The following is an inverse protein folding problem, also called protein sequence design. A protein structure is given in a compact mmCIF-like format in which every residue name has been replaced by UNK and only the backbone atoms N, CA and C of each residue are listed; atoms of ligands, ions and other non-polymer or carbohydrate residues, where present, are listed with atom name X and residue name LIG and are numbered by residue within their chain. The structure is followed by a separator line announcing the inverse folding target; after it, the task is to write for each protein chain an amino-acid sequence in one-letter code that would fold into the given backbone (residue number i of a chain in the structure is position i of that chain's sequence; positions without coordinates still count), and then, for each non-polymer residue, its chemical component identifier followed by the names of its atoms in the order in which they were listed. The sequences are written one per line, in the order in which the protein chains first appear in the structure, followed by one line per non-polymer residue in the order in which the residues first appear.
data_IF_216432574304
#
_entry.id   IF_216432574304
#
_cell.length_a   1.000
_cell.length_b   1.000
_cell.length_c   1.000
_cell.angle_alpha   90.00
_cell.angle_beta   90.00
_cell.angle_gamma   90.00
#
_symmetry.space_group_name_H-M   'P 1'
#
loop_
_entity.id
_entity.type
_entity.pdbx_description
1 polymer ?
#
# COMPACT_ATOMS: atom_id res chain seq x y z
N UNK A 1 8.28 2.82 11.35
CA UNK A 1 7.33 1.55 11.58
C UNK A 1 5.94 1.84 13.10
N UNK A 2 4.73 1.04 12.72
CA UNK A 2 4.12 1.35 13.54
C UNK A 2 3.43 0.20 14.70
N UNK A 3 3.42 -1.06 13.85
CA UNK A 3 2.82 -1.93 13.98
C UNK A 3 3.39 -3.49 12.97
N UNK A 4 3.58 -4.53 13.46
CA UNK A 4 3.99 -5.78 13.24
C UNK A 4 3.12 -7.35 13.06
N UNK A 5 2.79 -7.66 11.89
CA UNK A 5 2.79 -9.13 12.29
C UNK A 5 3.47 -10.02 11.09
N UNK A 6 3.05 -11.23 11.72
CA UNK A 6 3.74 -12.52 10.85
C UNK A 6 2.36 -13.06 10.05
N UNK A 7 3.26 -13.11 8.84
CA UNK A 7 2.23 -13.58 7.75
C UNK A 7 2.86 -15.33 8.20
N UNK A 8 1.73 -16.02 8.32
CA UNK A 8 1.79 -17.92 8.62
C UNK A 8 1.48 -18.30 7.24
N UNK A 9 1.81 -18.84 6.25
CA UNK A 9 0.86 -19.53 5.46
C UNK A 9 0.40 -20.72 5.91
N UNK A 10 -1.02 -21.08 4.89
CA UNK A 10 -1.85 -21.77 4.93
C UNK A 10 -2.08 -22.96 5.39
N UNK A 11 -0.30 -23.67 4.70
CA UNK A 11 0.72 -25.21 4.75
C UNK A 11 0.67 -25.40 6.06
N UNK A 12 1.49 -24.13 6.71
CA UNK A 12 1.85 -24.10 8.27
C UNK A 12 0.50 -24.52 9.41
N UNK A 13 -0.72 -23.79 9.28
CA UNK A 13 -1.59 -23.97 9.78
C UNK A 13 -2.16 -24.97 10.13
N UNK A 14 -2.43 -25.90 8.65
CA UNK A 14 -3.50 -27.06 8.25
C UNK A 14 -2.76 -28.37 7.98
N UNK A 15 -1.64 -28.67 7.59
CA UNK A 15 -0.71 -29.88 7.24
C UNK A 15 -0.08 -30.00 8.62
N UNK A 16 -0.37 -31.69 9.10
CA UNK A 16 0.18 -32.09 10.53
C UNK A 16 1.48 -32.43 9.80
N UNK A 17 2.25 -32.32 8.99
CA UNK A 17 3.72 -32.67 9.00
C UNK A 17 4.40 -30.66 9.51
N UNK A 18 3.64 -29.73 9.20
CA UNK A 18 4.39 -29.20 10.65
C UNK A 18 3.73 -28.71 11.94
N UNK A 19 2.89 -29.37 12.39
CA UNK A 19 2.49 -29.78 14.13
C UNK A 19 3.49 -29.64 14.82
N UNK A 20 4.79 -30.75 14.58
CA UNK A 20 6.17 -30.37 15.49
C UNK A 20 6.51 -29.38 15.33
N UNK A 21 6.89 -28.51 14.17
CA UNK A 21 7.53 -27.42 13.58
C UNK A 21 6.81 -26.02 15.16
N UNK A 22 5.68 -26.01 14.78
CA UNK A 22 4.70 -25.20 15.24
C UNK A 22 4.74 -25.12 16.56
N UNK A 23 4.68 -26.30 17.59
CA UNK A 23 5.26 -26.71 18.73
C UNK A 23 6.82 -26.33 19.37
N UNK A 24 7.39 -26.95 18.31
CA UNK A 24 9.05 -26.20 19.06
C UNK A 24 9.68 -24.65 18.89
N UNK A 25 8.95 -23.80 17.51
CA UNK A 25 8.40 -22.34 17.85
C UNK A 25 7.99 -21.60 18.45
N UNK A 26 6.85 -22.83 19.48
CA UNK A 26 6.62 -21.98 20.00
C UNK A 26 4.96 -20.84 19.71
N UNK A 27 4.51 -21.29 18.44
CA UNK A 27 3.83 -20.58 17.56
C UNK A 27 2.56 -20.96 18.81
N UNK A 28 1.61 -19.54 19.02
CA UNK A 28 -0.18 -19.84 19.52
C UNK A 28 -0.95 -20.78 18.99
N UNK A 29 -1.77 -21.71 19.52
CA UNK A 29 -2.75 -22.33 18.65
C UNK A 29 -4.11 -21.60 18.29
N UNK A 30 -3.94 -20.30 18.88
CA UNK A 30 -5.51 -19.82 18.15
C UNK A 30 -4.53 -18.74 17.11
N UNK A 31 -3.53 -19.02 16.59
CA UNK A 31 -3.09 -18.39 15.38
C UNK A 31 -4.22 -19.25 13.98
N UNK A 32 -5.02 -18.20 13.20
CA UNK A 32 -5.33 -18.31 12.03
C UNK A 32 -4.79 -17.64 11.03
N UNK A 33 -5.26 -18.68 9.91
CA UNK A 33 -5.17 -18.02 8.37
C UNK A 33 -5.50 -16.62 7.89
N UNK A 34 -4.78 -15.77 7.84
CA UNK A 34 -4.85 -14.40 7.40
C UNK A 34 -4.42 -13.61 5.80
N UNK A 35 -5.15 -13.07 5.57
CA UNK A 35 -4.28 -12.97 4.06
C UNK A 35 -3.43 -11.45 4.40
N UNK A 36 -1.90 -11.42 3.64
CA UNK A 36 -1.72 -10.19 3.79
C UNK A 36 -2.14 -8.79 3.82
N UNK A 37 -3.62 -8.46 2.96
CA UNK A 37 -4.43 -7.56 3.20
C UNK A 37 -5.07 -7.59 4.45
N UNK A 38 -5.58 -8.16 5.12
CA UNK A 38 -6.54 -8.85 6.21
C UNK A 38 -5.58 -8.46 7.51
N UNK A 39 -4.16 -8.82 7.11
CA UNK A 39 -3.04 -8.55 8.55
C UNK A 39 -2.68 -6.98 8.54
N UNK A 40 -3.14 -6.55 7.03
CA UNK A 40 -2.69 -5.03 6.84
C UNK A 40 -3.55 -4.21 7.60
N UNK A 41 -5.13 -4.93 7.23
CA UNK A 41 -6.60 -4.28 8.20
C UNK A 41 -6.54 -4.17 9.58
N UNK A 42 -6.13 -5.03 10.09
CA UNK A 42 -6.13 -5.41 11.21
C UNK A 42 -4.96 -4.03 12.28
N UNK A 43 -3.69 -4.24 11.84
CA UNK A 43 -2.51 -3.50 12.16
C UNK A 43 -3.70 -1.78 12.19
N UNK A 44 -3.91 -1.52 10.96
CA UNK A 44 -4.44 0.03 10.76
C UNK A 44 -5.50 0.39 11.49
N UNK A 45 -6.45 -1.01 12.18
CA UNK A 45 -7.49 -0.40 12.94
C UNK A 45 -6.94 -0.50 14.13
N UNK A 46 -5.92 -1.07 14.33
CA UNK A 46 -5.27 -1.29 15.87
C UNK A 46 -4.88 0.05 15.87
N UNK A 47 -3.80 0.69 14.72
CA UNK A 47 -3.57 2.33 15.11
C UNK A 47 -4.50 2.81 14.87
N UNK A 48 -5.27 3.03 14.45
CA UNK A 48 -6.78 3.67 14.68
C UNK A 48 -7.27 4.16 15.78
N UNK A 49 -7.53 2.57 16.47
CA UNK A 49 -8.20 3.00 17.38
C UNK A 49 -7.25 2.75 19.04
N UNK A 50 -6.26 3.07 18.56
CA UNK A 50 -5.16 3.55 19.89
C UNK A 50 -5.23 5.05 19.91
N UNK A 51 -5.72 5.46 18.55
CA UNK A 51 -5.52 7.72 18.68
C UNK A 51 -4.15 7.64 18.92
N UNK A 52 -2.85 7.03 18.80
CA UNK A 52 -1.54 7.37 19.05
C UNK A 52 -0.90 8.23 18.34
N UNK A 53 -1.90 7.65 16.71
CA UNK A 53 -1.25 8.48 15.40
C UNK A 53 -2.30 9.54 15.00
N UNK A 54 -2.48 10.47 14.77
CA UNK A 54 -3.73 11.19 13.50
C UNK A 54 -3.05 10.91 12.16
N UNK A 55 -3.40 9.71 11.53
CA UNK A 55 -3.76 9.97 10.12
C UNK A 55 -4.59 10.23 9.57
N UNK A 56 -4.51 10.96 8.26
CA UNK A 56 -5.95 10.86 7.43
C UNK A 56 -5.74 10.26 5.89
N UNK A 57 -4.74 9.79 5.67
CA UNK A 57 -4.33 8.98 4.70
C UNK A 57 -3.74 7.30 4.59
N UNK A 58 -4.07 6.36 3.68
CA UNK A 58 -3.58 5.50 3.77
C UNK A 58 -2.92 5.35 2.42
N UNK A 59 -1.49 5.32 1.97
CA UNK A 59 -0.67 5.12 1.15
C UNK A 59 -0.87 3.61 1.07
N UNK A 60 -0.95 2.56 -0.44
CA UNK A 60 -0.74 1.01 -0.10
C UNK A 60 -0.43 0.91 -1.47
N UNK A 61 0.32 -0.35 -1.25
CA UNK A 61 1.07 -1.25 -2.64
C UNK A 61 -0.33 -1.76 -3.53
N UNK A 62 0.21 -2.43 -4.73
CA UNK A 62 -0.96 -3.38 -5.46
C UNK A 62 -1.10 -4.66 -4.99
N UNK A 63 -0.56 -5.02 -3.87
CA UNK A 63 -0.84 -6.17 -2.92
C UNK A 63 -1.74 -5.77 -2.23
N UNK A 64 -2.11 -5.21 -1.96
CA UNK A 64 -3.14 -4.24 -0.95
C UNK A 64 -4.45 -3.68 -1.20
N UNK A 65 -3.94 -2.74 -2.34
CA UNK A 65 -4.90 -2.06 -3.85
C UNK A 65 -5.57 -2.97 -4.28
N UNK A 66 -5.03 -3.92 -5.06
CA UNK A 66 -5.80 -4.82 -5.70
C UNK A 66 -6.65 -5.37 -4.86
N UNK A 67 -7.20 -5.32 -3.38
CA UNK A 67 -8.36 -6.04 -2.98
C UNK A 67 -9.29 -5.06 -2.21
N UNK A 68 -10.32 -5.17 -2.99
CA UNK A 68 -11.38 -4.22 -2.72
C UNK A 68 -12.04 -4.21 -1.15
N UNK A 69 -11.43 -5.58 -0.62
CA UNK A 69 -11.70 -5.21 0.72
C UNK A 69 -11.32 -4.64 1.55
N UNK A 70 -9.69 -4.74 1.44
CA UNK A 70 -9.08 -4.10 2.02
C UNK A 70 -9.35 -2.12 1.52
N UNK A 71 -9.66 -2.11 0.56
CA UNK A 71 -9.96 -0.41 0.42
C UNK A 71 -11.14 -0.03 1.02
N UNK A 72 -12.27 -0.95 1.27
CA UNK A 72 -13.44 -0.45 1.54
C UNK A 72 -13.72 -1.00 3.40
N UNK A 73 -12.27 -1.83 3.59
CA UNK A 73 -12.19 -1.54 5.23
C UNK A 73 -11.46 -0.32 5.51
N UNK A 74 -10.42 0.79 5.16
CA UNK A 74 -9.63 1.76 5.30
C UNK A 74 -10.90 2.86 5.44
N UNK A 75 -12.03 2.43 3.77
CA UNK A 75 -13.15 3.78 3.78
C UNK A 75 -14.15 3.82 5.31
N UNK A 76 -14.26 2.70 5.53
CA UNK A 76 -14.75 2.07 6.31
C UNK A 76 -14.41 2.89 7.80
N UNK A 77 -12.71 2.77 8.05
CA UNK A 77 -12.72 3.47 9.26
C UNK A 77 -12.35 4.94 9.43
N UNK A 78 -13.06 5.57 8.20
CA UNK A 78 -13.18 7.16 8.08
C UNK A 78 -12.19 7.80 7.44
N UNK A 79 -11.03 7.07 7.19
CA UNK A 79 -9.20 7.16 5.91
C UNK A 79 -9.87 7.54 4.73
N UNK A 80 -9.12 7.77 3.79
CA UNK A 80 -8.73 8.24 2.67
C UNK A 80 -7.30 7.21 2.61
N UNK A 81 -7.55 6.27 1.34
CA UNK A 81 -6.84 5.75 0.58
C UNK A 81 -6.21 6.18 -0.54
N UNK A 82 -4.85 5.89 -1.06
CA UNK A 82 -4.43 6.19 -2.51
C UNK A 82 -3.43 5.09 -2.68
N UNK A 83 -4.11 4.39 -3.53
CA UNK A 83 -3.38 2.76 -3.62
C UNK A 83 -3.38 2.27 -4.94
N UNK A 84 -2.22 1.47 -4.94
CA UNK A 84 -2.00 1.23 -6.87
C UNK A 84 -2.47 0.16 -6.93
N UNK A 85 -3.18 0.16 -8.39
CA UNK A 85 -3.72 -1.09 -8.05
C UNK A 85 -3.45 -1.58 -9.81
N UNK A 86 -3.68 -2.95 -10.05
CA UNK A 86 -2.84 -3.83 -11.14
C UNK A 86 -3.90 -2.81 -12.56
N UNK A 87 -3.36 -2.88 -13.53
CA UNK A 87 -3.73 -2.55 -14.38
C UNK A 87 -4.71 -3.04 -14.92
N UNK A 88 -5.06 -4.62 -14.74
CA UNK A 88 -6.55 -5.42 -15.19
C UNK A 88 -7.50 -4.86 -14.35
N UNK A 89 -7.31 -3.76 -13.01
CA UNK A 89 -8.58 -3.57 -12.14
C UNK A 89 -9.66 -2.94 -13.00
N UNK A 90 -10.53 -3.14 -12.94
CA UNK A 90 -12.26 -2.70 -13.88
C UNK A 90 -12.96 -1.27 -13.02
N UNK A 91 -13.28 -0.36 -13.76
CA UNK A 91 -13.96 0.46 -13.18
C UNK A 91 -14.84 0.87 -14.62
N UNK A 92 -15.94 1.53 -13.75
CA UNK A 92 -16.92 2.24 -14.90
C UNK A 92 -16.67 3.34 -14.88
N UNK A 93 -16.65 3.94 -15.94
CA UNK A 93 -17.13 5.69 -16.80
C UNK A 93 -18.30 6.70 -16.12
N UNK A 94 -19.55 5.64 -16.01
CA UNK A 94 -20.36 5.92 -15.65
C UNK A 94 -21.60 4.80 -14.81
N UNK A 95 -22.08 5.37 -13.85
CA UNK A 95 -23.11 4.23 -13.31
C UNK A 95 -23.79 3.73 -13.91
N UNK A 96 -23.66 2.09 -14.12
CA UNK A 96 -24.99 1.29 -15.04
C UNK A 96 -25.98 0.88 -14.41
N UNK A 97 -26.94 1.07 -14.58
CA UNK A 97 -28.42 0.51 -14.33
C UNK A 97 -28.50 -0.97 -13.74
N UNK A 98 -28.94 -0.72 -12.64
CA UNK A 98 -28.74 -2.41 -11.67
C UNK A 98 -30.54 -2.04 -11.46
N UNK A 99 -30.82 -3.68 -11.04
CA UNK A 99 -32.08 -3.76 -10.60
C UNK A 99 -32.17 -5.05 -9.73
N UNK A 100 -33.05 -5.25 -9.21
CA UNK A 100 -33.68 -6.81 -8.52
C UNK A 100 -34.29 -7.65 -9.17
N UNK A 101 -33.98 -8.64 -10.06
CA UNK A 101 -34.60 -9.14 -10.51
C UNK A 101 -36.33 -9.45 -10.00
N UNK A 102 -37.49 -9.60 -10.72
CA UNK A 102 -38.66 -9.68 -10.54
C UNK A 102 -38.81 -11.07 -9.91
N UNK A 103 -39.33 -11.34 -8.98
CA UNK A 103 -39.87 -12.57 -8.62
C UNK A 103 -40.58 -13.49 -9.56
N UNK A 104 -40.32 -14.81 -10.09
CA UNK A 104 -41.30 -15.19 -10.83
C UNK A 104 -42.45 -16.04 -10.37
N UNK A 105 -42.87 -16.20 -9.16
CA UNK A 105 -43.38 -16.88 -8.42
C UNK A 105 -42.54 -18.35 -7.98
N UNK A 106 -41.85 -18.88 -7.81
CA UNK A 106 -41.16 -20.08 -7.79
C UNK A 106 -40.18 -20.19 -6.85
N UNK A 107 -39.67 -20.53 -5.87
CA UNK A 107 -38.03 -20.48 -5.10
C UNK A 107 -38.29 -19.21 -4.09
N UNK A 108 -36.60 -19.02 -4.18
CA UNK A 108 -36.47 -17.53 -3.11
C UNK A 108 -36.53 -16.51 -3.68
N UNK A 109 -37.32 -15.72 -3.12
CA UNK A 109 -37.31 -13.92 -3.74
C UNK A 109 -36.21 -13.74 -3.92
N UNK A 110 -35.63 -13.15 -5.29
CA UNK A 110 -34.44 -12.74 -5.87
C UNK A 110 -33.72 -11.30 -4.51
N UNK A 111 -32.99 -11.01 -4.13
CA UNK A 111 -32.82 -9.64 -3.27
C UNK A 111 -31.85 -8.77 -3.95
N UNK A 112 -30.55 -9.72 -4.60
CA UNK A 112 -29.28 -9.23 -4.91
C UNK A 112 -29.54 -8.40 -6.34
N UNK A 113 -28.85 -7.30 -6.00
CA UNK A 113 -28.86 -6.09 -7.60
C UNK A 113 -27.96 -6.97 -8.81
N UNK A 114 -28.48 -6.83 -9.86
CA UNK A 114 -28.20 -7.30 -11.01
C UNK A 114 -27.71 -6.11 -11.98
N UNK A 115 -26.71 -6.10 -13.10
CA UNK A 115 -27.12 -5.40 -14.13
C UNK A 115 -28.37 -5.70 -15.07
N UNK A 116 -28.64 -4.09 -15.39
CA UNK A 116 -29.61 -4.58 -16.71
C UNK A 116 -28.58 -4.90 -18.21
N UNK A 117 -29.93 -5.89 -18.31
CA UNK A 117 -29.12 -6.30 -19.81
C UNK A 117 -29.36 -4.85 -21.03
N UNK A 118 -28.04 -5.29 -21.49
CA UNK A 118 -27.30 -4.04 -22.03
C UNK A 118 -26.62 -3.28 -21.48
N UNK A 119 -26.50 -3.57 -20.32
CA UNK A 119 -25.82 -1.92 -19.51
C UNK A 119 -24.24 -2.34 -19.89
N UNK A 120 -23.53 -1.16 -19.87
CA UNK A 120 -21.81 -0.63 -20.50
C UNK A 120 -21.01 -1.71 -19.30
N UNK A 121 -19.67 -2.14 -20.20
CA UNK A 121 -19.14 -3.44 -19.49
C UNK A 121 -18.27 -2.20 -18.68
N UNK A 122 -18.08 -2.57 -17.49
CA UNK A 122 -16.66 -2.55 -17.36
C UNK A 122 -14.99 -2.42 -17.80
N UNK A 123 -14.44 -1.57 -17.71
CA UNK A 123 -13.35 -1.30 -18.66
C UNK A 123 -12.31 -1.50 -17.86
N UNK A 124 -11.00 -2.25 -18.20
CA UNK A 124 -9.74 -1.85 -16.88
C UNK A 124 -9.48 -0.39 -17.25
N UNK A 125 -8.69 -0.07 -16.00
CA UNK A 125 -8.35 1.01 -16.01
C UNK A 125 -6.72 1.40 -16.92
N UNK A 126 -6.38 0.54 -17.29
CA UNK A 126 -5.39 0.71 -18.59
C UNK A 126 -6.02 0.77 -19.57
N UNK A 127 -6.90 0.49 -19.94
CA UNK A 127 -8.19 0.75 -21.02
C UNK A 127 -8.77 2.37 -21.09
N UNK A 128 -8.94 2.80 -19.86
CA UNK A 128 -9.33 3.69 -19.40
C UNK A 128 -8.17 4.82 -19.33
N UNK A 129 -7.35 4.61 -19.27
CA UNK A 129 -5.72 5.12 -19.15
C UNK A 129 -5.40 5.78 -21.12
N UNK A 130 -5.39 4.32 -21.84
CA UNK A 130 -5.34 4.42 -23.37
C UNK A 130 -6.18 5.58 -23.96
N UNK A 131 -7.59 5.30 -23.63
CA UNK A 131 -8.46 6.30 -24.04
C UNK A 131 -8.38 7.65 -23.79
N UNK A 132 -7.88 8.39 -22.60
CA UNK A 132 -7.87 9.44 -22.59
C UNK A 132 -7.27 10.58 -23.59
N UNK A 133 -7.44 11.83 -23.79
CA UNK A 133 -6.90 12.71 -24.84
C UNK A 133 -5.80 13.25 -24.33
N UNK A 134 -4.72 13.53 -24.79
CA UNK A 134 -3.46 14.12 -24.43
C UNK A 134 -3.97 15.35 -23.77
N UNK A 135 -4.73 16.31 -23.52
CA UNK A 135 -4.87 17.56 -22.99
C UNK A 135 -5.29 17.26 -21.59
N UNK A 136 -5.75 15.33 -21.21
CA UNK A 136 -6.06 15.55 -20.32
C UNK A 136 -4.80 15.14 -18.85
N UNK A 137 -3.90 14.61 -19.83
CA UNK A 137 -2.76 14.45 -18.93
C UNK A 137 -1.34 15.74 -19.19
N UNK A 138 -1.39 16.22 -17.94
CA UNK A 138 -0.81 17.33 -17.36
C UNK A 138 0.89 16.99 -16.63
N UNK A 139 1.82 18.12 -16.67
CA UNK A 139 3.40 18.00 -16.10
C UNK A 139 3.13 18.28 -14.59
N UNK A 140 3.64 17.55 -13.52
CA UNK A 140 3.95 17.68 -11.99
C UNK A 140 5.69 17.11 -11.91
N UNK A 141 6.17 18.20 -10.92
CA UNK A 141 7.19 17.54 -10.16
C UNK A 141 6.50 16.05 -8.71
N UNK A 142 6.38 15.46 -9.19
CA UNK A 142 6.30 14.46 -8.11
C UNK A 142 6.88 14.70 -6.49
N UNK A 143 8.27 14.95 -6.41
CA UNK A 143 9.14 14.94 -5.63
C UNK A 143 10.77 15.81 -6.08
N UNK A 144 11.66 15.72 -5.03
CA UNK A 144 12.78 16.30 -5.06
C UNK A 144 13.59 14.99 -5.46
N UNK A 145 14.69 14.85 -5.89
CA UNK A 145 15.28 13.75 -5.98
C UNK A 145 16.85 13.85 -5.70
N UNK A 146 17.83 13.38 -5.40
CA UNK A 146 19.54 13.18 -5.43
C UNK A 146 19.86 13.91 -7.01
N UNK A 147 19.02 13.33 -8.06
CA UNK A 147 19.54 13.50 -9.18
C UNK A 147 19.06 14.74 -9.62
N UNK A 148 17.76 15.32 -9.10
CA UNK A 148 17.05 16.09 -9.64
C UNK A 148 15.88 16.37 -9.84
N UNK A 149 14.59 17.12 -9.41
CA UNK A 149 12.85 16.32 -9.65
C UNK A 149 12.45 15.68 -10.18
N UNK A 150 12.08 14.74 -9.70
CA UNK A 150 10.87 13.34 -10.20
C UNK A 150 10.02 14.11 -10.91
N UNK A 151 9.80 14.49 -12.61
CA UNK A 151 8.48 14.68 -13.42
C UNK A 151 7.60 13.70 -14.10
N UNK A 152 6.52 13.35 -13.50
CA UNK A 152 6.07 12.88 -14.54
C UNK A 152 4.51 13.04 -15.26
N UNK A 153 4.02 12.79 -15.98
CA UNK A 153 2.36 12.90 -16.35
C UNK A 153 1.47 12.74 -15.34
N UNK A 154 0.83 13.30 -15.20
CA UNK A 154 -0.44 12.43 -14.59
C UNK A 154 -1.98 13.12 -14.97
N UNK A 155 -2.90 12.44 -14.74
CA UNK A 155 -4.44 12.38 -14.78
C UNK A 155 -5.37 11.87 -13.78
N UNK A 156 -6.20 12.38 -13.64
CA UNK A 156 -7.28 12.22 -12.36
C UNK A 156 -8.41 12.49 -13.14
N UNK A 157 -8.87 11.20 -12.99
CA UNK A 157 -11.05 10.99 -13.46
C UNK A 157 -11.61 10.45 -12.47
N UNK A 158 -13.06 10.97 -12.31
CA UNK A 158 -13.94 10.27 -11.34
C UNK A 158 -14.55 9.25 -12.10
N UNK A 159 -14.54 7.91 -11.60
CA UNK A 159 -14.82 6.56 -11.87
C UNK A 159 -15.55 5.98 -10.78
N UNK A 160 -16.33 4.83 -11.20
CA UNK A 160 -16.50 3.71 -10.17
C UNK A 160 -16.26 2.60 -9.99
N UNK A 161 -15.52 2.33 -9.11
CA UNK A 161 -14.78 0.85 -8.73
C UNK A 161 -16.06 0.24 -8.69
N UNK A 162 -15.58 -0.92 -9.70
CA UNK A 162 -16.43 -2.38 -9.17
C UNK A 162 -16.26 -3.43 -7.99
N UNK A 163 -17.58 -4.07 -7.03
CA UNK A 163 -17.42 -4.13 -6.56
C UNK A 163 -18.73 -5.73 -6.13
N UNK A 164 -18.21 -6.86 -6.48
CA UNK A 164 -18.86 -8.33 -6.58
C UNK A 164 -19.52 -8.05 -7.71
N UNK A 165 -19.01 -7.29 -9.22
CA UNK A 165 -19.85 -7.36 -10.63
C UNK A 165 -20.44 -6.12 -10.79
N UNK A 166 -20.42 -5.15 -9.31
CA UNK A 166 -21.93 -4.26 -9.57
C UNK A 166 -21.37 -3.01 -9.54
N UNK A 167 -21.60 -1.81 -9.68
CA UNK A 167 -21.08 -0.71 -9.41
C UNK A 167 -21.14 -0.24 -8.07
N UNK A 168 -19.77 0.17 -7.41
CA UNK A 168 -19.20 -0.09 -6.07
C UNK A 168 -19.07 1.77 -5.57
N UNK A 169 -18.50 2.47 -5.06
CA UNK A 169 -18.36 3.19 -4.81
C UNK A 169 -17.29 4.74 -5.53
N UNK A 170 -17.90 5.56 -6.07
CA UNK A 170 -16.95 6.84 -6.55
C UNK A 170 -16.08 6.75 -6.02
N UNK A 171 -14.95 6.98 -6.89
CA UNK A 171 -13.91 7.70 -6.75
C UNK A 171 -12.52 8.19 -7.47
N UNK A 172 -11.74 8.75 -7.50
CA UNK A 172 -10.55 8.62 -7.97
C UNK A 172 -9.65 7.51 -9.01
N UNK A 173 -9.75 7.36 -9.96
CA UNK A 173 -8.88 7.00 -10.94
C UNK A 173 -7.78 7.83 -11.10
N UNK A 174 -6.79 7.85 -10.12
CA UNK A 174 -5.39 8.70 -10.92
C UNK A 174 -4.34 7.96 -11.61
N UNK A 175 -3.95 8.41 -12.79
CA UNK A 175 -2.85 7.68 -13.44
C UNK A 175 -1.60 8.75 -13.11
N UNK A 176 -0.71 8.10 -13.27
CA UNK A 176 1.23 8.47 -13.35
C UNK A 176 1.79 8.18 -14.78
N UNK A 177 2.25 8.42 -15.80
CA UNK A 177 3.14 8.29 -16.27
C UNK A 177 4.56 8.53 -16.52
N UNK A 178 5.61 8.22 -16.40
CA UNK A 178 6.60 8.39 -16.39
C UNK A 178 7.44 8.99 -18.04
N UNK A 179 7.91 10.47 -17.89
CA UNK A 179 7.85 10.80 -18.85
C UNK A 179 9.02 10.41 -19.64
N UNK A 180 10.05 9.73 -19.63
CA UNK A 180 11.39 8.89 -20.28
C UNK A 180 10.64 7.73 -21.15
N UNK A 181 10.44 6.82 -19.59
CA UNK A 181 10.18 5.48 -19.99
C UNK A 181 8.67 5.24 -20.39
N UNK A 182 7.79 6.10 -20.07
CA UNK A 182 6.43 5.93 -20.72
C UNK A 182 5.41 4.95 -19.66
N UNK A 183 6.33 4.49 -18.59
CA UNK A 183 5.61 3.29 -17.65
C UNK A 183 4.52 4.45 -16.40
N UNK A 184 3.40 3.19 -16.86
CA UNK A 184 2.21 3.74 -16.45
C UNK A 184 1.96 2.84 -15.01
N UNK A 185 1.70 4.11 -13.79
CA UNK A 185 1.48 3.87 -12.87
C UNK A 185 -0.37 4.06 -12.55
N UNK A 186 -1.09 3.50 -11.95
CA UNK A 186 -2.76 3.70 -11.65
C UNK A 186 -2.78 3.12 -10.34
N UNK A 187 -3.58 4.14 -9.68
CA UNK A 187 -4.09 4.55 -8.48
C UNK A 187 -5.70 4.24 -8.43
N UNK A 188 -6.34 3.72 -7.43
CA UNK A 188 -7.88 4.18 -6.98
C UNK A 188 -7.87 5.29 -5.72
N UNK A 189 -8.04 6.46 -5.13
CA UNK A 189 -8.06 6.84 -4.59
C UNK A 189 -9.55 7.90 -3.98
N UNK A 190 -10.56 7.19 -2.52
CA UNK A 190 -11.57 7.76 -2.18
C UNK A 190 -11.69 8.71 -1.51
N UNK A 191 -10.46 10.05 -1.56
CA UNK A 191 -10.71 11.29 -1.08
C UNK A 191 -11.46 11.97 -1.83
N UNK A 192 -12.13 13.34 -0.86
CA UNK A 192 -13.44 13.55 -1.39
C UNK A 192 -13.10 14.69 -3.01
N UNK A 193 -14.29 14.95 -3.38
CA UNK A 193 -14.03 15.65 -5.07
C UNK A 193 -13.37 16.72 -4.83
N UNK A 194 -13.06 17.31 -4.23
CA UNK A 194 -12.81 19.09 -3.85
C UNK A 194 -10.82 18.96 -3.40
N UNK A 195 -10.58 17.81 -3.08
CA UNK A 195 -9.08 17.65 -3.37
C UNK A 195 -8.39 17.64 -4.10
N UNK A 196 -7.82 18.89 -3.90
CA UNK A 196 -7.03 19.44 -4.84
C UNK A 196 -5.70 18.48 -5.62
N UNK A 197 -5.48 18.31 -6.75
CA UNK A 197 -4.36 18.07 -7.80
C UNK A 197 -3.30 17.51 -7.03
N UNK A 198 -2.81 18.71 -6.92
CA UNK A 198 -1.51 18.73 -6.53
C UNK A 198 -1.10 17.66 -5.26
N UNK A 199 -2.49 17.92 -4.31
CA UNK A 199 -2.14 16.41 -2.97
C UNK A 199 -2.06 14.88 -3.58
N UNK A 200 -3.07 14.73 -4.72
CA UNK A 200 -3.16 13.48 -4.86
C UNK A 200 -1.94 13.28 -6.04
N UNK A 201 -1.27 13.81 -6.71
CA UNK A 201 0.49 14.00 -7.33
C UNK A 201 0.95 13.46 -6.09
N UNK A 202 0.88 14.31 -5.31
CA UNK A 202 2.12 14.21 -4.26
C UNK A 202 1.83 12.47 -3.16
N UNK A 203 0.73 12.19 -3.41
CA UNK A 203 0.33 11.13 -2.39
C UNK A 203 1.51 9.80 -3.51
N UNK A 204 1.26 10.18 -4.61
CA UNK A 204 1.64 8.86 -5.81
C UNK A 204 3.02 8.93 -5.37
N UNK A 205 4.07 9.37 -5.59
CA UNK A 205 5.32 9.69 -4.85
C UNK A 205 5.55 9.78 -3.06
N UNK A 206 4.80 9.36 -2.35
CA UNK A 206 4.39 9.13 -0.90
C UNK A 206 5.02 7.40 -0.07
N UNK A 207 4.58 6.66 -1.39
CA UNK A 207 5.09 4.97 -1.33
C UNK A 207 6.73 4.95 -0.67
N UNK A 208 7.31 5.77 -1.52
CA UNK A 208 8.74 5.65 -1.43
C UNK A 208 10.05 5.56 0.18
N UNK A 209 8.93 6.24 1.17
CA UNK A 209 9.72 6.13 2.29
C UNK A 209 9.45 4.95 3.08
N UNK A 210 8.74 4.25 2.75
CA UNK A 210 8.27 3.33 2.98
C UNK A 210 9.64 2.27 2.68
N UNK A 211 10.03 1.89 1.78
CA UNK A 211 11.05 1.17 0.51
C UNK A 211 12.32 1.80 1.54
N UNK A 212 12.53 3.43 1.59
CA UNK A 212 14.01 3.48 2.45
C UNK A 212 14.22 2.80 3.96
N UNK A 213 12.77 3.09 4.55
CA UNK A 213 12.17 2.29 6.20
C UNK A 213 12.52 1.37 5.90
N UNK A 214 12.55 0.07 5.19
CA UNK A 214 12.79 -1.11 5.01
C UNK A 214 14.28 -1.08 4.68
N UNK A 215 15.08 -0.66 3.79
CA UNK A 215 16.00 -0.60 3.53
C UNK A 215 17.30 -0.18 4.52
N UNK A 216 16.70 0.95 5.28
CA UNK A 216 17.45 1.53 6.62
C UNK A 216 17.10 0.29 7.89
N UNK A 217 15.91 -0.36 7.82
CA UNK A 217 15.85 -1.21 8.73
C UNK A 217 16.92 -2.69 8.40
N UNK A 218 16.76 -3.01 7.11
CA UNK A 218 17.99 -4.37 7.05
C UNK A 218 19.04 -3.92 7.30
N UNK A 219 19.47 -2.51 6.65
CA UNK A 219 20.96 -2.31 6.59
C UNK A 219 21.59 -2.35 8.20
N UNK A 220 20.87 -1.20 8.17
CA UNK A 220 21.61 -0.54 9.72
C UNK A 220 21.17 -0.99 11.27
N UNK A 221 20.04 -1.81 11.38
CA UNK A 221 19.30 -1.81 12.48
C UNK A 221 19.05 -3.47 12.62
N UNK A 222 19.77 -4.40 11.20
CA UNK A 222 19.55 -5.97 11.88
C UNK A 222 18.03 -6.60 11.38
N UNK A 223 17.14 -5.83 11.15
CA UNK A 223 16.17 -6.12 10.74
C UNK A 223 15.85 -7.86 9.49
N UNK A 224 17.26 -8.14 9.02
CA UNK A 224 17.59 -9.42 8.18
C UNK A 224 18.40 -10.20 8.79
N UNK A 225 18.89 -9.83 10.24
CA UNK A 225 20.15 -10.46 10.90
C UNK A 225 19.22 -11.36 11.77
N UNK A 226 17.74 -12.25 11.31
CA UNK A 226 17.17 -12.87 12.37
C UNK A 226 17.29 -14.52 12.23
N UNK A 227 18.09 -15.02 13.19
CA UNK A 227 18.61 -16.64 13.34
C UNK A 227 17.19 -16.94 14.26
N UNK A 228 16.93 -16.53 15.01
CA UNK A 228 16.18 -17.30 16.24
C UNK A 228 14.74 -17.53 15.60
N UNK A 229 14.53 -19.17 15.63
CA UNK A 229 13.42 -20.13 15.21
C UNK A 229 12.06 -19.72 16.06
N UNK A 230 12.27 -18.84 16.97
CA UNK A 230 10.79 -19.09 18.19
C UNK A 230 9.84 -18.18 17.84
N UNK A 231 8.68 -18.45 17.91
CA UNK A 231 7.96 -17.20 17.94
C UNK A 231 7.89 -15.88 18.87
N UNK A 232 8.31 -16.22 20.08
CA UNK A 232 8.53 -15.08 20.75
C UNK A 232 9.75 -14.32 20.52
N UNK A 233 11.02 -14.84 20.07
CA UNK A 233 12.24 -14.89 19.56
C UNK A 233 11.85 -13.85 18.40
N UNK A 234 10.90 -13.91 17.51
CA UNK A 234 10.69 -13.09 16.16
C UNK A 234 10.01 -11.67 16.81
N UNK A 235 9.08 -12.07 17.72
CA UNK A 235 8.33 -11.00 18.18
C UNK A 235 9.55 -9.64 18.82
N UNK A 236 10.27 -10.52 19.81
CA UNK A 236 11.03 -9.18 20.61
C UNK A 236 12.18 -8.68 18.99
N UNK A 237 12.65 -9.44 18.56
CA UNK A 237 13.88 -9.06 17.67
C UNK A 237 12.87 -7.81 16.24
N UNK A 238 11.45 -8.12 15.99
CA UNK A 238 10.97 -7.34 15.31
C UNK A 238 10.56 -5.86 16.37
N UNK A 239 10.06 -6.32 17.13
CA UNK A 239 10.04 -4.66 18.67
C UNK A 239 11.32 -4.14 18.68
N UNK A 240 12.46 -4.57 18.75
CA UNK A 240 13.85 -3.82 18.94
C UNK A 240 14.16 -2.99 17.93
N UNK A 241 13.77 -3.99 16.69
CA UNK A 241 13.82 -3.17 15.17
C UNK A 241 13.04 -2.24 15.21
N UNK A 242 12.22 -2.29 15.39
CA UNK A 242 10.95 -1.22 15.33
C UNK A 242 11.64 0.09 16.34
N UNK A 243 11.57 -0.13 17.32
CA UNK A 243 12.25 1.16 18.62
C UNK A 243 13.63 1.58 18.58
N UNK A 244 14.74 0.81 17.54
CA UNK A 244 15.85 1.71 17.24
C UNK A 244 15.51 2.29 15.75
N UNK A 245 14.87 1.88 14.74
CA UNK A 245 14.36 2.68 13.93
C UNK A 245 13.75 4.12 14.35
N UNK A 246 13.03 4.08 15.31
CA UNK A 246 11.92 5.00 15.62
C UNK A 246 13.19 6.13 16.50
N UNK A 247 14.19 5.33 16.90
CA UNK A 247 15.14 6.30 18.07
C UNK A 247 16.10 7.23 17.00
N UNK A 248 16.53 6.39 15.81
CA UNK A 248 17.69 6.92 14.26
C UNK A 248 16.56 7.85 13.58
N UNK A 249 15.38 7.83 13.65
CA UNK A 249 14.45 8.84 12.92
C UNK A 249 14.30 10.21 13.72
N UNK A 250 13.99 9.80 14.97
CA UNK A 250 13.80 11.22 16.30
C UNK A 250 15.43 11.86 16.22
N UNK A 251 16.06 11.21 16.58
CA UNK A 251 17.58 11.44 16.33
C UNK A 251 18.00 12.79 15.44
N UNK A 252 18.08 11.91 14.06
CA UNK A 252 18.16 12.81 12.87
C UNK A 252 17.13 14.15 12.64
N UNK A 253 15.88 13.69 12.88
CA UNK A 253 15.24 15.09 13.11
C UNK A 253 15.60 16.03 13.96
N UNK A 254 15.80 15.80 15.05
CA UNK A 254 16.38 16.61 16.02
C UNK A 254 17.74 17.23 15.55
N UNK A 255 18.28 16.31 15.11
CA UNK A 255 20.07 17.38 14.49
C UNK A 255 19.97 18.00 13.36
N UNK A 256 18.94 17.84 12.73
CA UNK A 256 18.31 18.74 11.56
C UNK A 256 18.10 20.04 11.37
N UNK A 257 17.43 20.11 12.94
CA UNK A 257 16.80 21.29 13.23
C UNK A 257 17.67 22.14 14.62
N UNK A 258 18.74 21.79 14.67
CA UNK A 258 20.19 22.48 15.13
C UNK A 258 20.10 23.12 14.15
N UNK A 259 20.69 24.69 14.49
CA UNK A 259 20.96 26.17 13.97
C UNK A 259 22.56 25.57 13.57
N UNK A 260 23.30 25.15 12.93
CA UNK A 260 24.70 24.93 12.29
C UNK A 260 25.28 23.73 11.35
N UNK A 261 24.11 22.67 11.32
CA UNK A 261 24.16 21.77 10.71
C UNK A 261 23.92 21.31 9.12
N UNK A 262 24.76 22.51 8.39
CA UNK A 262 24.88 22.50 6.97
C UNK A 262 25.70 21.57 6.19
N UNK A 263 26.02 20.38 6.98
CA UNK A 263 27.16 19.77 6.68
C UNK A 263 25.99 18.52 5.93
N UNK A 264 25.91 18.56 4.37
CA UNK A 264 25.80 17.22 3.43
C UNK A 264 26.40 15.88 3.70
N UNK A 265 25.69 15.17 4.09
CA UNK A 265 26.35 13.44 3.90
C UNK A 265 27.62 13.94 3.14
N UNK A 266 28.36 13.78 3.16
CA UNK A 266 29.70 13.77 1.87
C UNK A 266 29.75 12.27 1.84
N UNK A 267 29.55 12.02 0.70
CA UNK A 267 29.96 10.16 0.40
C UNK A 267 31.52 10.85 -0.24
N UNK A 268 32.05 10.19 1.02
CA UNK A 268 33.61 10.48 1.01
C UNK A 268 34.17 8.85 0.78
N UNK A 269 34.42 8.39 -0.07
CA UNK A 269 35.24 7.28 -0.91
C UNK A 269 35.92 6.70 -0.27
N UNK A 270 35.49 5.65 0.42
CA UNK A 270 36.33 4.85 1.29
C UNK A 270 37.43 4.09 -0.38
N UNK A 271 38.53 5.07 -0.26
CA UNK A 271 39.65 4.79 -1.08
C UNK A 271 40.51 3.44 -0.53
N UNK A 272 40.80 2.62 -1.73
CA UNK A 272 41.19 1.44 -1.46
C UNK A 272 42.40 1.20 -0.49
N UNK A 273 42.56 0.36 0.18
CA UNK A 273 44.25 0.22 0.88
C UNK A 273 44.61 -0.31 2.07
N UNK A 274 43.93 -1.81 1.99
CA UNK A 274 44.51 -2.64 3.40
C UNK A 274 44.79 -4.18 2.59
N UNK A 275 45.72 -4.54 2.24
CA UNK A 275 46.05 -5.91 1.78
C UNK A 275 46.57 -6.88 3.22
N UNK A 276 45.86 -7.94 3.20
CA UNK A 276 46.20 -8.98 4.18
C UNK A 276 47.91 -9.15 4.70
N UNK A 277 48.07 -9.58 6.03
CA UNK A 277 49.48 -9.72 5.55
C UNK A 277 49.67 -11.83 5.36
N UNK A 278 50.92 -11.55 4.65
CA UNK A 278 51.25 -13.11 5.33
C UNK A 278 51.48 -13.54 6.11
N UNK A 279 51.25 -14.60 6.38
CA UNK A 279 51.71 -15.83 7.00
C UNK A 279 50.80 -16.74 7.70
#
# INVERSE_FOLDING_TARGET
MLDRRLYVPTEWLTDDAYAERRRQCGMPSDITFKTKPALAQEMLAAVVKSQALRCRWVVADEACGGNPGFLDGVAGLGLWYFAEVPHTTRVWDERPATHVPPWRGRGRRPQRQRLVEGAPEARTVFGVAAALPAAAWTRHTIKEGSQGPMVAECAAIRVLAVRDALPGPDVWLVLRRHVETGELKTYLCNAPVDTAVETRVRMSGMRWPIETCFEDSKQLLGMGDYEVRSWTGWQHHMTLVILAHFFVVRMSLRLKKSPGSDVAPGRDGVGDGLAPPRV
#
